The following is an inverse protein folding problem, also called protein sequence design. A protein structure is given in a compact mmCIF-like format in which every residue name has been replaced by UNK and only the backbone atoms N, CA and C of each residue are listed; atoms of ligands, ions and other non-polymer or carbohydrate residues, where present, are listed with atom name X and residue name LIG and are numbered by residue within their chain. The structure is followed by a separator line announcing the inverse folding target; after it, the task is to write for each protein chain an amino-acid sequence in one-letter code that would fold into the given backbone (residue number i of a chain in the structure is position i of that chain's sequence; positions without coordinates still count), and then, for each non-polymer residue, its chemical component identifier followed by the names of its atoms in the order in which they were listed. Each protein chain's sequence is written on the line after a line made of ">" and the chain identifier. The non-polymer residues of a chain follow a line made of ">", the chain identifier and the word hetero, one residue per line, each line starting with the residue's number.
data_IF_351624806778
#
_entry.id   IF_351624806778
#
_cell.length_a   1.000
_cell.length_b   1.000
_cell.length_c   1.000
_cell.angle_alpha   90.00
_cell.angle_beta   90.00
_cell.angle_gamma   90.00
#
_symmetry.space_group_name_H-M   'P 1'
#
loop_
_entity.id
_entity.type
_entity.pdbx_description
1 polymer ?
#
# COMPACT_ATOMS: atom_id res chain seq x y z
N UNK A 1 -8.77 5.15 14.38
CA UNK A 1 -7.51 4.72 13.78
C UNK A 1 -7.76 4.59 12.85
N UNK A 2 -8.05 3.83 12.07
CA UNK A 2 -7.98 2.69 10.60
C UNK A 2 -8.86 4.10 9.74
N UNK A 3 -9.75 5.20 10.18
CA UNK A 3 -9.69 6.24 9.20
C UNK A 3 -8.91 6.54 8.71
N UNK A 4 -8.10 7.13 9.52
CA UNK A 4 -6.23 8.38 9.48
C UNK A 4 -5.82 7.44 8.83
N UNK A 5 -5.62 5.78 8.81
CA UNK A 5 -4.65 5.11 8.74
C UNK A 5 -5.05 4.51 6.89
N UNK A 6 -6.36 4.70 6.60
CA UNK A 6 -7.06 4.79 5.64
C UNK A 6 -6.45 5.88 4.54
N UNK A 7 -6.83 6.96 5.10
CA UNK A 7 -6.23 8.53 4.23
C UNK A 7 -4.81 9.11 4.25
N UNK A 8 -3.97 8.34 5.12
CA UNK A 8 -2.75 8.50 5.25
C UNK A 8 -2.39 7.32 3.91
N UNK A 9 -2.22 6.20 4.42
CA UNK A 9 -2.00 5.14 2.86
C UNK A 9 -2.71 5.85 1.90
N UNK A 10 -3.82 6.06 1.84
CA UNK A 10 -4.05 6.59 0.60
C UNK A 10 -3.80 7.63 -0.23
N UNK A 11 -2.95 9.00 0.56
CA UNK A 11 -2.13 9.73 0.12
C UNK A 11 -0.96 9.17 -0.19
N UNK A 12 -0.27 8.29 0.28
CA UNK A 12 1.13 7.64 -0.25
C UNK A 12 1.66 7.34 -1.70
N UNK A 13 0.19 6.32 -1.72
CA UNK A 13 -0.45 6.06 -2.40
C UNK A 13 -0.55 7.10 -3.66
N UNK A 14 -1.46 7.42 -3.91
CA UNK A 14 -1.46 8.68 -4.68
C UNK A 14 0.24 9.57 -5.02
N UNK A 15 1.14 10.12 -3.70
CA UNK A 15 2.49 10.32 -4.12
C UNK A 15 3.19 9.46 -4.66
N UNK A 16 2.76 8.66 -5.13
CA UNK A 16 3.50 7.51 -5.97
C UNK A 16 3.35 7.71 -7.61
N UNK A 17 2.57 8.65 -7.22
CA UNK A 17 2.42 8.92 -9.79
C UNK A 17 3.69 10.14 -9.35
N UNK A 18 4.55 10.94 -8.22
CA UNK A 18 5.64 11.39 -8.84
C UNK A 18 6.59 10.17 -9.60
N UNK A 19 7.24 9.94 -8.74
CA UNK A 19 8.43 8.67 -9.44
C UNK A 19 7.72 7.81 -10.16
N UNK A 20 6.54 7.16 -10.64
CA UNK A 20 6.18 6.97 -11.82
C UNK A 20 6.00 7.28 -12.91
N UNK A 21 5.93 8.92 -12.95
CA UNK A 21 5.71 10.18 -14.15
C UNK A 21 6.99 9.65 -14.85
N UNK A 22 8.45 10.11 -13.76
CA UNK A 22 9.81 9.94 -13.85
C UNK A 22 10.04 8.80 -14.55
N UNK A 23 9.67 7.98 -13.92
CA UNK A 23 10.03 6.06 -14.25
C UNK A 23 9.68 6.03 -15.57
N UNK A 24 8.21 6.70 -16.09
CA UNK A 24 7.76 6.39 -17.32
C UNK A 24 8.15 6.96 -18.28
N UNK A 25 8.63 7.89 -18.35
CA UNK A 25 9.61 9.11 -18.84
C UNK A 25 10.27 8.67 -19.20
N UNK A 26 11.38 8.07 -18.57
CA UNK A 26 13.01 7.35 -18.25
C UNK A 26 12.55 6.36 -19.14
N UNK A 27 12.03 5.13 -18.90
CA UNK A 27 12.34 4.14 -19.41
C UNK A 27 10.84 3.09 -19.68
N UNK A 28 9.96 4.14 -19.91
CA UNK A 28 8.63 3.43 -20.91
C UNK A 28 7.70 2.52 -19.72
N UNK A 29 7.25 1.47 -20.07
CA UNK A 29 6.35 0.17 -19.91
C UNK A 29 7.21 -0.96 -19.23
N UNK A 30 7.12 -1.01 -17.99
CA UNK A 30 8.35 -1.62 -17.56
C UNK A 30 7.56 -2.23 -16.25
N UNK A 31 7.68 -3.59 -15.38
CA UNK A 31 7.09 -4.14 -14.10
C UNK A 31 6.95 -3.01 -13.37
N UNK A 32 7.77 -2.45 -12.70
CA UNK A 32 8.66 -1.55 -11.83
C UNK A 32 6.92 -0.07 -12.03
N UNK A 33 7.45 0.51 -13.58
CA UNK A 33 5.93 1.14 -13.24
C UNK A 33 4.71 0.32 -13.49
N UNK A 34 4.23 -0.64 -13.72
CA UNK A 34 3.09 -1.59 -13.30
C UNK A 34 2.55 -1.49 -11.86
N UNK A 35 3.90 -1.68 -11.11
CA UNK A 35 3.71 -1.80 -9.89
C UNK A 35 3.82 -0.43 -9.34
N UNK A 36 4.05 0.31 -9.45
CA UNK A 36 3.77 2.29 -9.42
C UNK A 36 2.11 2.04 -9.35
N UNK A 37 1.64 2.27 -10.76
CA UNK A 37 0.57 2.00 -11.60
C UNK A 37 -0.23 1.36 -10.23
N UNK A 38 -0.03 0.51 -9.96
CA UNK A 38 -0.93 -0.36 -8.90
C UNK A 38 -1.33 0.59 -7.61
N UNK A 39 -0.04 0.97 -6.86
CA UNK A 39 -0.35 1.87 -5.76
C UNK A 39 -1.27 3.38 -6.23
N UNK A 40 -0.78 3.80 -7.58
CA UNK A 40 -2.04 4.95 -7.90
C UNK A 40 -3.60 4.43 -7.81
N UNK A 41 -3.48 4.02 -8.35
CA UNK A 41 -5.18 2.99 -8.73
C UNK A 41 -5.44 2.51 -7.65
N UNK A 42 -5.07 2.39 -6.37
CA UNK A 42 -5.47 2.11 -4.77
C UNK A 42 -5.51 3.06 -4.41
N UNK A 43 -4.70 4.47 -4.13
CA UNK A 43 -4.77 5.37 -3.85
C UNK A 43 -5.95 6.37 -4.07
N UNK A 44 -6.20 5.91 -5.51
CA UNK A 44 -7.23 6.65 -5.87
C UNK A 44 -8.74 5.78 -5.78
N UNK A 45 -8.79 4.89 -5.99
CA UNK A 45 -9.86 4.55 -5.01
C UNK A 45 -10.21 4.31 -3.46
N UNK A 46 -9.16 4.84 -2.82
CA UNK A 46 -9.34 4.64 -1.60
C UNK A 46 -9.89 6.40 -1.16
N UNK A 47 -8.96 7.23 -2.25
CA UNK A 47 -9.94 8.83 -2.37
C UNK A 47 -11.60 8.84 -2.51
N UNK A 48 -11.84 7.86 -3.57
CA UNK A 48 -13.34 8.02 -4.08
C UNK A 48 -14.56 7.12 -3.52
N UNK A 49 -13.86 5.77 -2.50
CA UNK A 49 -14.91 5.00 -1.63
C UNK A 49 -14.78 5.14 -0.19
N UNK A 50 -13.23 5.25 0.23
CA UNK A 50 -13.02 4.63 1.52
C UNK A 50 -12.74 6.47 2.52
N UNK A 51 -12.86 7.43 1.65
CA UNK A 51 -12.25 8.31 2.16
C UNK A 51 -13.14 9.41 3.22
N UNK A 52 -14.53 9.05 3.25
CA UNK A 52 -15.42 9.62 3.62
C UNK A 52 -16.56 8.36 4.37
N UNK A 53 -15.90 7.17 4.18
CA UNK A 53 -17.13 5.48 4.57
C UNK A 53 -16.52 5.18 5.85
N UNK A 54 -17.22 4.96 6.38
CA UNK A 54 -16.66 4.21 8.02
C UNK A 54 -16.32 2.83 7.66
N UNK A 55 -17.59 2.15 6.73
CA UNK A 55 -17.67 0.83 6.32
C UNK A 55 -16.49 0.44 5.35
N UNK A 56 -15.38 1.09 5.10
CA UNK A 56 -14.05 0.96 4.45
C UNK A 56 -13.02 1.25 5.28
N UNK A 57 -13.15 1.62 6.12
CA UNK A 57 -12.22 1.83 7.17
C UNK A 57 -11.66 0.36 7.58
N UNK A 58 -11.80 -0.07 8.72
CA UNK A 58 -11.32 -0.73 9.16
C UNK A 58 -11.20 -2.24 7.95
N UNK A 59 -11.99 -2.71 6.74
CA UNK A 59 -11.56 -3.94 5.96
C UNK A 59 -10.50 -3.32 5.26
N UNK A 60 -10.52 -1.90 4.76
CA UNK A 60 -9.09 -1.32 4.28
C UNK A 60 -7.85 -1.90 5.45
N UNK A 61 -7.91 -1.47 6.47
CA UNK A 61 -6.49 -1.55 7.25
C UNK A 61 -6.20 -3.25 7.28
N UNK A 62 -7.35 -4.05 7.49
CA UNK A 62 -7.13 -5.78 7.69
C UNK A 62 -7.04 -5.98 5.97
N UNK A 63 -7.35 -5.66 5.36
CA UNK A 63 -7.00 -6.40 3.42
C UNK A 63 -5.76 -5.54 3.31
N UNK A 64 -5.24 -4.36 3.61
CA UNK A 64 -4.04 -3.97 3.04
C UNK A 64 -2.86 -4.10 3.88
N UNK A 65 -3.06 -4.37 5.08
CA UNK A 65 -1.82 -5.01 6.18
C UNK A 65 -1.50 -6.56 5.79
N UNK A 66 -2.91 -7.40 5.36
CA UNK A 66 -2.35 -8.79 4.95
C UNK A 66 -1.69 -8.73 3.87
N UNK A 67 -2.03 -7.96 2.66
CA UNK A 67 -1.60 -8.03 1.46
C UNK A 67 0.17 -7.69 1.55
N UNK A 68 0.36 -6.12 2.52
CA UNK A 68 1.87 -6.07 2.33
C UNK A 68 2.42 -6.76 3.18
N UNK A 69 2.21 -7.36 4.46
CA UNK A 69 2.51 -8.50 4.88
C UNK A 69 3.05 -9.63 4.28
N UNK A 70 2.39 -10.09 2.95
CA UNK A 70 2.36 -11.20 2.47
C UNK A 70 3.42 -10.42 1.43
N UNK A 71 3.58 -9.84 1.17
CA UNK A 71 4.38 -8.75 -0.19
C UNK A 71 6.10 -8.45 0.88
N UNK A 72 5.50 -8.48 2.24
CA UNK A 72 7.13 -8.37 2.55
C UNK A 72 7.75 -9.68 2.95
N UNK A 73 6.70 -10.64 3.36
CA UNK A 73 7.28 -12.16 3.89
C UNK A 73 8.31 -12.09 2.53
N UNK A 74 7.33 -12.34 1.14
CA UNK A 74 7.92 -12.46 0.15
C UNK A 74 8.95 -11.85 -0.35
N UNK A 75 9.40 -10.77 -0.16
CA UNK A 75 10.85 -10.09 -0.14
C UNK A 75 11.69 -10.41 1.23
N UNK A 76 11.61 -10.89 2.22
CA UNK A 76 12.55 -11.38 3.54
C UNK A 76 12.56 -12.51 2.77
N UNK A 77 12.47 -13.34 2.56
CA UNK A 77 12.55 -14.51 1.74
C UNK A 77 13.08 -14.92 0.02
N UNK A 78 12.80 -13.85 -0.32
CA UNK A 78 13.18 -14.04 -1.81
C UNK A 78 13.27 -12.58 -2.39
N UNK A 79 14.43 -11.98 -1.70
CA UNK A 79 15.30 -10.82 -1.74
C UNK A 79 15.49 -10.11 -3.55
N UNK A 80 15.08 -9.32 -3.85
CA UNK A 80 15.50 -8.83 -5.27
C UNK A 80 14.66 -9.80 -6.58
N UNK A 81 13.49 -9.99 -5.46
CA UNK A 81 13.01 -11.32 -6.77
C UNK A 81 12.50 -10.76 -8.43
N UNK A 82 13.13 -11.43 -9.58
CA UNK A 82 12.54 -10.96 -10.56
C UNK A 82 13.17 -9.58 -10.65
N UNK A 83 14.20 -9.02 -9.94
CA UNK A 83 14.77 -7.46 -10.19
C UNK A 83 13.83 -6.65 -9.91
N UNK A 84 12.22 -6.81 -9.31
CA UNK A 84 11.45 -5.75 -9.11
C UNK A 84 12.07 -5.26 -7.74
N UNK A 85 11.58 -4.00 -7.77
CA UNK A 85 11.48 -2.72 -6.64
C UNK A 85 10.82 -3.50 -5.15
N UNK A 86 9.64 -3.61 -5.48
CA UNK A 86 8.69 -4.41 -4.90
C UNK A 86 9.34 -5.21 -3.55
N UNK A 87 10.50 -5.77 -3.98
CA UNK A 87 11.22 -7.07 -3.39
C UNK A 87 12.88 -6.17 -3.04
N UNK A 88 13.11 -4.78 -3.40
CA UNK A 88 14.40 -4.65 -2.99
C UNK A 88 14.25 -4.49 -1.08
N UNK A 89 14.99 -4.06 -0.49
CA UNK A 89 15.68 -4.11 0.81
C UNK A 89 15.00 -3.17 1.40
N UNK A 90 14.65 -1.79 0.61
CA UNK A 90 14.05 -0.68 1.68
C UNK A 90 12.28 -0.97 0.83
N UNK A 91 12.17 -1.21 -0.03
CA UNK A 91 10.51 -1.25 -0.33
C UNK A 91 10.29 -2.47 0.59
N UNK A 92 10.80 -3.81 0.94
CA UNK A 92 10.47 -4.83 1.73
C UNK A 92 10.38 -4.09 3.73
N UNK A 93 10.73 -3.23 3.47
CA UNK A 93 10.81 -2.63 5.24
C UNK A 93 9.82 -1.59 4.80
N UNK A 94 9.65 -0.82 4.01
CA UNK A 94 8.24 -0.16 3.93
C UNK A 94 7.10 -1.02 3.74
N UNK A 95 6.91 -1.62 2.80
CA UNK A 95 5.71 -3.14 3.06
C UNK A 95 5.80 -3.52 4.40
N UNK A 96 7.07 -4.08 5.12
CA UNK A 96 6.50 -4.26 6.31
C UNK A 96 5.97 -3.66 7.62
N UNK A 97 6.37 -2.30 7.29
CA UNK A 97 5.53 -0.54 8.31
C UNK A 97 4.43 -1.13 8.34
N UNK A 98 3.92 -1.13 5.92
CA UNK A 98 2.27 -1.11 6.10
C UNK A 98 1.67 -2.12 6.30
N UNK A 99 2.00 -2.96 6.51
CA UNK A 99 1.83 -4.84 6.52
C UNK A 99 1.39 -4.71 8.45
N UNK A 100 2.19 -4.49 8.89
CA UNK A 100 2.40 -4.62 10.76
C UNK A 100 1.41 -3.33 11.10
N UNK A 101 1.30 -2.38 10.53
CA UNK A 101 0.79 -1.20 11.02
C UNK A 101 -0.84 -1.39 10.28
N UNK A 102 -1.29 -1.94 9.39
CA UNK A 102 -2.52 -2.10 8.97
C UNK A 102 -3.20 -3.20 9.46
N UNK A 103 -2.44 -4.01 9.80
CA UNK A 103 -2.96 -5.06 10.45
C UNK A 103 -3.39 -5.11 12.05
N UNK A 104 -2.35 -4.19 12.79
CA UNK A 104 -2.30 -3.86 14.05
C UNK A 104 -3.68 -2.56 14.20
N UNK A 105 -3.91 -1.50 12.71
CA UNK A 105 -5.00 -1.13 13.21
C UNK A 105 -5.87 -1.89 12.84
N UNK A 106 -6.08 -2.73 11.90
CA UNK A 106 -7.41 -2.88 11.36
C UNK A 106 -8.03 -4.08 12.60
N UNK A 107 -7.03 -4.87 13.86
CA UNK A 107 -7.73 -5.33 14.56
C UNK A 107 -7.98 -4.53 16.18
N UNK A 108 -7.30 -3.73 16.37
CA UNK A 108 -7.45 -2.65 17.64
C UNK A 108 -8.60 -1.99 17.29
N UNK A 109 -9.09 -1.73 15.88
CA UNK A 109 -10.22 -0.71 15.40
C UNK A 109 -11.48 -1.75 15.93
N UNK A 110 -11.26 -2.20 16.97
CA UNK A 110 -12.65 -2.83 17.63
C UNK A 110 -13.41 -2.18 18.63
N UNK A 111 -14.44 -1.89 17.98
CA UNK A 111 -15.58 -0.68 18.87
C UNK A 111 -15.97 0.57 18.46
N UNK A 112 -16.26 1.18 17.60
CA UNK A 112 -16.45 2.51 17.18
C UNK A 112 -17.04 2.07 15.68
N UNK A 113 -18.49 1.62 15.51
CA UNK A 113 -19.43 1.76 14.55
C UNK A 113 -20.48 2.73 15.17
N UNK A 114 -20.07 3.90 14.72
CA UNK A 114 -20.19 5.43 15.16
C UNK A 114 -20.21 6.56 14.03
#
# INVERSE_FOLDING_TARGET
>A
MAKWYLRFIGIFFLLVSVPLVADYAQFGFRPETMHKIFHVVLGLIVVRYGWNDPRWWRPFAIANGGFFTFVALSGWLFPDFGGLDAFNRLDTVLHSIVGLSGLTVGWLAKGRAG
#
